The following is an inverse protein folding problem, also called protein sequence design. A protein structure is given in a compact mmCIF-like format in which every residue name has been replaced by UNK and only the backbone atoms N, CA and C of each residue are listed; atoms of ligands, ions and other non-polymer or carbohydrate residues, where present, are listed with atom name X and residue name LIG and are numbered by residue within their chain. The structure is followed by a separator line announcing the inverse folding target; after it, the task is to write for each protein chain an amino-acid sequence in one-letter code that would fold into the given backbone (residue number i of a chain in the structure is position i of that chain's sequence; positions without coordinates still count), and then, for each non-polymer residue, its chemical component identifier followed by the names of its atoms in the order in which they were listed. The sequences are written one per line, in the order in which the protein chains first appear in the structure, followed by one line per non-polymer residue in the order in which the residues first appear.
data_IF_023230244157
#
_entry.id   IF_023230244157
#
_cell.length_a   1.000
_cell.length_b   1.000
_cell.length_c   1.000
_cell.angle_alpha   90.00
_cell.angle_beta   90.00
_cell.angle_gamma   90.00
#
_symmetry.space_group_name_H-M   'P 1'
#
loop_
_entity.id
_entity.type
_entity.pdbx_description
1 polymer ?
#
# COMPACT_ATOMS: atom_id res chain seq x y z
N UNK A 1 -4.27 16.34 -18.27
CA UNK A 1 -5.31 15.70 -18.27
C UNK A 1 -5.19 14.15 -17.31
N UNK A 2 -4.20 13.52 -17.47
CA UNK A 2 -4.03 12.57 -15.83
C UNK A 2 -4.54 13.09 -14.77
N UNK A 3 -3.50 13.77 -14.25
CA UNK A 3 -3.96 14.29 -13.10
C UNK A 3 -4.79 15.36 -12.87
N UNK A 4 -5.63 15.68 -13.53
CA UNK A 4 -6.71 16.30 -13.32
C UNK A 4 -8.35 15.04 -13.02
N UNK A 5 -7.68 14.36 -13.56
CA UNK A 5 -8.92 13.03 -13.66
C UNK A 5 -8.46 12.30 -12.04
N UNK A 6 -6.84 12.10 -11.70
CA UNK A 6 -6.78 11.79 -10.33
C UNK A 6 -7.01 12.52 -9.22
N UNK A 7 -7.30 13.63 -9.26
CA UNK A 7 -7.34 14.40 -8.04
C UNK A 7 -8.74 14.69 -8.17
N UNK A 8 -10.03 14.69 -8.94
CA UNK A 8 -11.16 14.15 -9.35
C UNK A 8 -11.49 12.78 -8.48
N UNK A 9 -11.16 11.90 -9.04
CA UNK A 9 -11.21 10.48 -8.64
C UNK A 9 -10.79 10.36 -7.19
N UNK A 10 -9.89 11.25 -7.04
CA UNK A 10 -9.52 11.10 -4.88
C UNK A 10 -10.73 11.97 -4.51
N UNK A 11 -11.36 12.79 -4.64
CA UNK A 11 -12.34 13.85 -4.34
C UNK A 11 -13.31 12.89 -3.94
N UNK A 12 -13.93 12.17 -4.98
CA UNK A 12 -14.96 11.71 -4.76
C UNK A 12 -14.74 10.18 -4.06
N UNK A 13 -13.73 9.79 -3.57
CA UNK A 13 -13.39 8.61 -2.75
C UNK A 13 -13.34 9.13 -1.51
N UNK A 14 -12.76 10.68 -0.98
CA UNK A 14 -12.82 11.15 0.07
C UNK A 14 -14.27 11.46 0.32
N UNK A 15 -15.21 11.92 -0.05
CA UNK A 15 -16.44 12.60 -0.08
C UNK A 15 -17.38 10.68 0.29
N UNK A 16 -17.27 10.01 -0.32
CA UNK A 16 -17.75 7.96 -0.01
C UNK A 16 -16.95 8.12 1.34
N UNK A 17 -16.10 8.24 1.47
CA UNK A 17 -15.32 8.35 2.93
C UNK A 17 -15.98 8.90 4.13
N UNK A 18 -16.56 9.74 3.77
CA UNK A 18 -16.98 10.62 4.82
C UNK A 18 -18.66 10.19 5.00
N UNK A 19 -19.10 9.71 4.25
CA UNK A 19 -20.87 8.84 3.96
C UNK A 19 -20.81 8.14 4.23
N UNK A 20 -19.76 7.20 4.39
CA UNK A 20 -19.03 5.49 4.15
C UNK A 20 -20.33 4.93 4.80
N UNK A 21 -21.51 5.15 5.67
CA UNK A 21 -22.55 4.18 5.85
C UNK A 21 -23.37 4.21 5.21
N UNK A 22 -23.74 5.04 4.08
CA UNK A 22 -24.69 5.39 3.18
C UNK A 22 -24.34 4.50 1.31
N UNK A 23 -23.24 3.66 1.06
CA UNK A 23 -22.78 3.69 0.18
C UNK A 23 -22.93 1.80 0.45
N UNK A 24 -22.83 1.41 -1.04
CA UNK A 24 -23.02 -0.10 -0.67
C UNK A 24 -21.72 -0.77 -0.47
N UNK A 25 -21.90 -1.93 0.03
CA UNK A 25 -21.12 -2.74 0.98
C UNK A 25 -19.71 -3.30 0.19
N UNK A 26 -20.09 -3.09 -1.14
CA UNK A 26 -18.44 -3.38 -2.40
C UNK A 26 -17.86 -2.10 -2.08
N UNK A 27 -18.73 -1.27 -2.21
CA UNK A 27 -17.89 0.16 -2.15
C UNK A 27 -17.42 0.59 -0.48
N UNK A 28 -17.65 -0.32 -0.10
CA UNK A 28 -17.45 0.14 1.71
C UNK A 28 -16.39 -0.92 1.84
N UNK A 29 -16.16 -2.17 1.35
CA UNK A 29 -15.02 -3.07 1.55
C UNK A 29 -14.02 -1.88 0.80
N UNK A 30 -13.83 -1.61 -0.92
CA UNK A 30 -13.02 -1.08 -1.80
C UNK A 30 -12.52 -0.02 -0.69
N UNK A 31 -13.37 1.04 -0.19
CA UNK A 31 -13.00 2.11 0.56
C UNK A 31 -11.87 1.69 1.76
N UNK A 32 -12.48 0.66 2.42
CA UNK A 32 -11.72 0.33 3.88
C UNK A 32 -10.31 0.01 3.18
N UNK A 33 -10.60 -1.12 2.31
CA UNK A 33 -8.55 -1.59 2.05
C UNK A 33 -7.86 -0.03 1.46
N UNK A 34 -8.60 0.93 0.36
CA UNK A 34 -7.71 1.94 -0.07
C UNK A 34 -7.35 2.95 1.10
N UNK A 35 -8.16 2.82 1.65
CA UNK A 35 -7.89 3.90 3.32
C UNK A 35 -6.57 3.30 4.22
N UNK A 36 -6.37 1.57 3.88
CA UNK A 36 -5.55 0.80 4.65
C UNK A 36 -4.52 0.82 3.87
N UNK A 37 -4.05 0.34 2.76
CA UNK A 37 -3.24 0.56 2.37
C UNK A 37 -2.47 2.36 1.90
N UNK A 38 -3.13 3.10 2.02
CA UNK A 38 -2.53 4.47 2.29
C UNK A 38 -2.14 4.59 3.43
N UNK A 39 -2.94 4.72 4.51
CA UNK A 39 -2.21 4.77 6.13
C UNK A 39 -1.22 3.52 6.67
N UNK A 40 -1.08 2.42 6.05
CA UNK A 40 -0.15 1.70 6.85
C UNK A 40 1.27 1.94 6.42
N UNK A 41 1.28 1.92 5.08
CA UNK A 41 2.52 2.24 4.46
C UNK A 41 3.01 3.70 4.75
N UNK A 42 2.21 4.55 4.80
CA UNK A 42 2.70 5.62 5.23
C UNK A 42 2.95 5.67 6.71
N UNK A 43 2.61 5.12 7.73
CA UNK A 43 2.99 5.14 9.30
C UNK A 43 4.12 4.13 9.24
N UNK A 44 4.46 2.90 8.78
CA UNK A 44 5.30 2.18 8.92
C UNK A 44 6.94 3.15 8.21
N UNK A 45 6.32 3.43 7.06
CA UNK A 45 7.20 4.32 5.80
C UNK A 45 7.96 5.83 6.83
N UNK A 46 6.66 6.08 7.90
CA UNK A 46 7.46 7.18 8.64
C UNK A 46 8.25 6.52 10.29
N UNK A 47 7.73 5.85 10.46
CA UNK A 47 8.38 5.03 11.51
C UNK A 47 9.96 4.89 10.89
N UNK A 48 10.22 3.88 10.24
CA UNK A 48 11.22 3.79 9.94
C UNK A 48 12.28 4.82 9.26
N UNK A 49 11.67 6.11 9.39
CA UNK A 49 12.65 7.44 9.07
C UNK A 49 12.45 7.71 10.78
N UNK A 50 11.68 8.06 11.48
CA UNK A 50 11.96 8.84 13.00
C UNK A 50 11.77 7.64 14.07
N UNK A 51 11.51 6.38 13.92
CA UNK A 51 11.65 5.21 14.62
C UNK A 51 10.53 5.93 16.28
N UNK A 52 9.55 6.24 15.87
CA UNK A 52 8.52 6.24 16.91
C UNK A 52 7.64 4.94 17.60
N UNK A 53 7.73 3.73 16.61
CA UNK A 53 7.21 2.77 17.07
C UNK A 53 8.33 1.74 17.77
N UNK A 54 9.25 1.41 16.38
CA UNK A 54 10.31 0.82 16.98
C UNK A 54 11.75 1.59 16.58
N UNK A 55 12.23 0.59 17.36
CA UNK A 55 13.85 1.05 17.03
C UNK A 55 14.76 -0.07 16.05
N UNK A 56 13.97 -1.17 15.69
CA UNK A 56 14.55 -2.55 15.57
C UNK A 56 14.13 -3.00 13.77
N UNK A 57 13.97 -1.71 12.87
CA UNK A 57 13.22 -2.40 11.80
C UNK A 57 14.59 -3.06 11.15
N UNK A 58 16.16 -3.28 11.64
CA UNK A 58 17.03 -3.39 10.69
C UNK A 58 16.76 -5.25 10.77
N UNK A 59 16.48 -5.34 11.90
CA UNK A 59 16.05 -7.06 12.18
C UNK A 59 15.44 -7.53 11.34
N UNK A 60 14.61 -7.00 10.63
CA UNK A 60 13.69 -7.49 9.86
C UNK A 60 14.02 -7.38 8.18
N UNK A 61 15.38 -7.50 8.22
CA UNK A 61 16.55 -7.36 7.13
C UNK A 61 16.98 -8.40 7.08
N UNK A 62 16.87 -9.76 5.77
CA UNK A 62 17.43 -10.80 5.46
C UNK A 62 18.90 -10.85 5.28
N UNK A 63 19.85 -11.27 5.74
CA UNK A 63 21.43 -10.90 5.48
C UNK A 63 21.68 -10.75 3.92
N UNK A 64 21.66 -12.08 3.15
CA UNK A 64 21.31 -11.77 1.72
C UNK A 64 20.72 -10.59 0.99
N UNK A 65 20.13 -10.00 1.85
CA UNK A 65 19.28 -8.49 1.26
C UNK A 65 20.11 -7.46 1.38
N UNK A 66 20.79 -7.17 2.83
CA UNK A 66 21.59 -6.27 3.24
C UNK A 66 22.87 -6.57 2.49
N UNK A 67 23.25 -7.58 2.27
CA UNK A 67 24.46 -7.99 1.33
C UNK A 67 24.46 -7.74 -0.11
N UNK A 68 23.18 -7.50 -0.70
CA UNK A 68 22.78 -6.89 -2.22
C UNK A 68 22.99 -5.61 -2.00
N UNK A 69 22.35 -4.73 -0.65
CA UNK A 69 22.10 -3.33 -0.84
C UNK A 69 23.16 -2.32 -0.90
N UNK A 70 23.42 -1.31 -1.53
CA UNK A 70 24.64 -0.38 -0.78
C UNK A 70 24.24 0.59 0.68
N UNK A 71 25.09 0.03 1.40
CA UNK A 71 25.28 0.75 2.76
C UNK A 71 24.79 -0.01 3.75
N UNK A 72 24.48 0.26 5.01
CA UNK A 72 24.27 -0.63 6.07
C UNK A 72 22.49 -0.75 6.21
N UNK A 73 22.14 -1.64 6.93
CA UNK A 73 21.17 -2.00 7.22
C UNK A 73 20.16 -1.21 7.56
N UNK A 74 20.16 -0.33 8.23
CA UNK A 74 19.50 1.53 8.47
C UNK A 74 19.13 2.10 7.66
N UNK A 75 20.58 1.94 6.67
CA UNK A 75 20.66 2.77 5.34
C UNK A 75 19.08 2.53 4.50
N UNK A 76 19.10 0.97 4.41
CA UNK A 76 18.61 0.32 3.64
C UNK A 76 17.14 0.45 3.82
N UNK A 77 16.54 0.30 5.84
CA UNK A 77 15.82 0.44 6.11
C UNK A 77 14.86 2.20 5.68
N UNK A 78 15.27 2.82 6.15
CA UNK A 78 15.09 4.71 5.42
C UNK A 78 15.30 4.31 4.36
N UNK A 79 15.78 3.84 3.43
CA UNK A 79 15.12 3.83 1.61
C UNK A 79 13.76 2.96 1.51
N UNK A 80 13.57 2.17 2.21
CA UNK A 80 12.30 1.48 2.23
C UNK A 80 11.27 2.21 3.02
N UNK A 81 11.28 3.00 3.81
CA UNK A 81 10.77 3.97 4.72
C UNK A 81 10.04 5.00 3.49
N UNK A 82 11.04 5.56 2.58
CA UNK A 82 10.89 6.52 1.37
C UNK A 82 9.86 5.70 0.47
N UNK A 83 10.32 4.67 0.14
CA UNK A 83 9.60 3.70 -1.08
C UNK A 83 8.12 3.39 -0.18
N UNK A 84 7.80 3.26 0.80
CA UNK A 84 6.62 3.02 1.70
C UNK A 84 5.83 4.30 1.44
N UNK A 85 6.65 5.36 1.47
CA UNK A 85 5.54 6.85 1.69
C UNK A 85 4.93 7.05 0.02
N UNK A 86 5.78 6.68 -0.70
CA UNK A 86 6.45 6.73 -2.04
C UNK A 86 4.75 5.65 -2.61
N UNK A 87 4.38 4.37 -2.04
CA UNK A 87 3.55 3.85 -2.36
C UNK A 87 2.15 4.49 -1.49
N UNK A 88 2.25 5.09 -0.38
CA UNK A 88 1.22 5.41 0.32
C UNK A 88 0.25 6.94 -0.94
N UNK A 89 1.13 7.69 -1.17
CA UNK A 89 1.19 8.86 -2.61
C UNK A 89 0.45 8.19 -3.75
N UNK A 90 1.10 6.94 -4.29
CA UNK A 90 0.29 6.23 -5.28
C UNK A 90 -0.96 5.77 -5.23
N UNK A 91 -0.49 4.81 -3.60
CA UNK A 91 -2.64 4.30 -3.79
C UNK A 91 -3.19 5.28 -3.71
N UNK A 92 -2.95 6.77 -2.87
CA UNK A 92 -3.47 7.65 -2.91
C UNK A 92 -4.21 8.21 -4.14
N UNK A 93 -3.56 8.76 -4.82
CA UNK A 93 -4.03 9.19 -6.45
C UNK A 93 -3.90 8.32 -7.12
N UNK A 94 -3.24 7.12 -7.44
CA UNK A 94 -4.10 5.87 -8.64
C UNK A 94 -4.02 4.76 -8.18
N UNK A 95 -5.13 4.46 -7.21
CA UNK A 95 -5.97 3.21 -6.39
C UNK A 95 -4.92 1.97 -6.88
N UNK A 96 -5.37 1.49 -8.53
CA UNK A 96 -5.36 0.97 -9.24
C UNK A 96 -4.13 0.16 -9.12
N UNK A 97 -3.41 1.24 -9.82
CA UNK A 97 -1.70 1.40 -9.85
C UNK A 97 -0.88 1.05 -8.92
N UNK A 98 -1.21 2.11 -7.71
CA UNK A 98 -0.72 2.04 -6.48
C UNK A 98 -0.67 0.41 -5.76
N UNK A 99 -2.09 -0.31 -5.86
CA UNK A 99 -2.41 -1.07 -5.32
C UNK A 99 -1.68 -2.48 -6.24
N UNK A 100 -1.69 -2.37 -7.32
CA UNK A 100 -0.60 -3.56 -7.84
C UNK A 100 0.80 -3.42 -7.84
N UNK A 101 1.42 -2.13 -7.28
CA UNK A 101 3.06 -1.67 -7.08
C UNK A 101 2.82 -2.21 -5.58
N UNK A 102 1.70 -1.72 -4.77
CA UNK A 102 1.85 -2.24 -3.19
C UNK A 102 2.07 -4.00 -3.10
N UNK A 103 1.12 -4.47 -3.52
CA UNK A 103 0.76 -5.68 -3.19
C UNK A 103 2.32 -6.71 -4.08
N UNK A 104 3.10 -5.82 -4.58
CA UNK A 104 4.69 -6.51 -5.25
C UNK A 104 5.42 -6.14 -4.28
N UNK A 105 5.09 -4.93 -3.83
CA UNK A 105 6.20 -4.48 -2.67
C UNK A 105 6.23 -5.59 -1.58
N UNK A 106 4.82 -5.91 -1.12
CA UNK A 106 4.54 -6.94 0.08
C UNK A 106 5.08 -8.66 -0.43
N UNK A 107 4.56 -8.71 -1.58
CA UNK A 107 5.52 -10.35 -1.97
C UNK A 107 7.15 -10.01 -1.66
N UNK A 108 7.42 -9.25 -2.23
CA UNK A 108 8.87 -8.53 -1.84
C UNK A 108 9.77 -8.94 -0.61
N UNK A 109 8.76 -8.41 0.13
CA UNK A 109 8.52 -8.53 2.15
C UNK A 109 8.47 -9.81 2.41
N UNK A 110 7.51 -10.64 2.11
CA UNK A 110 7.48 -11.98 2.24
C UNK A 110 8.73 -12.58 1.88
N UNK A 111 9.20 -12.18 0.49
CA UNK A 111 10.50 -13.30 0.10
C UNK A 111 11.55 -13.02 1.29
N UNK A 112 11.97 -11.93 1.64
CA UNK A 112 12.74 -11.42 2.66
C UNK A 112 12.36 -12.13 3.81
N UNK A 113 11.48 -11.85 4.84
CA UNK A 113 10.65 -12.85 6.02
C UNK A 113 10.67 -14.10 5.53
N UNK A 114 10.41 -14.71 4.66
CA UNK A 114 10.68 -16.12 4.87
C UNK A 114 12.31 -16.35 4.61
N UNK A 115 13.36 -16.45 4.69
CA UNK A 115 15.11 -16.21 5.37
C UNK A 115 14.84 -15.94 6.15
N UNK A 116 14.37 -15.28 7.35
CA UNK A 116 15.10 -15.00 8.76
C UNK A 116 14.14 -15.80 9.46
N UNK A 117 14.82 -16.53 10.47
CA UNK A 117 14.33 -17.23 10.81
C UNK A 117 13.13 -17.04 11.85
N UNK A 118 12.36 -17.70 12.58
CA UNK A 118 11.41 -17.55 13.42
C UNK A 118 10.24 -16.21 12.56
N UNK A 119 10.48 -15.42 11.36
CA UNK A 119 9.52 -14.72 11.13
C UNK A 119 8.76 -14.82 10.08
N UNK A 120 8.55 -16.36 9.51
CA UNK A 120 7.57 -17.32 8.60
C UNK A 120 6.10 -16.56 8.74
N UNK A 121 5.92 -16.36 9.82
CA UNK A 121 4.54 -16.16 10.37
C UNK A 121 4.07 -14.57 9.95
N UNK A 122 5.23 -13.96 9.85
CA UNK A 122 4.89 -12.57 8.78
C UNK A 122 5.40 -12.61 7.70
N UNK A 123 5.76 -13.20 7.05
CA UNK A 123 5.55 -13.48 5.60
C UNK A 123 4.73 -13.57 5.12
N UNK A 124 4.17 -14.49 5.69
CA UNK A 124 2.63 -15.03 5.36
C UNK A 124 1.40 -13.88 5.50
N UNK A 125 1.56 -13.29 6.94
CA UNK A 125 0.65 -11.79 6.92
C UNK A 125 1.23 -11.21 6.12
N UNK A 126 2.27 -10.67 5.11
CA UNK A 126 2.54 -9.97 3.89
C UNK A 126 1.95 -10.32 2.97
N UNK A 127 1.78 -12.03 2.26
CA UNK A 127 1.42 -12.30 1.09
C UNK A 127 -0.38 -12.30 1.52
N UNK A 128 -0.66 -11.91 2.45
CA UNK A 128 -1.93 -11.68 2.72
C UNK A 128 -2.56 -10.35 2.41
N UNK A 129 -1.52 -9.06 2.80
CA UNK A 129 -1.58 -7.94 2.57
C UNK A 129 -1.35 -7.85 0.96
N UNK A 130 -0.44 -8.67 0.10
CA UNK A 130 -0.50 -8.25 -0.90
C UNK A 130 -1.78 -8.92 -1.76
N UNK A 131 -2.55 -10.21 -1.80
CA UNK A 131 -3.88 -10.65 -1.71
C UNK A 131 -4.34 -9.29 -1.80
N UNK A 132 -5.01 -8.77 -0.92
CA UNK A 132 -5.70 -8.05 -0.71
C UNK A 132 -5.37 -6.59 -1.23
N UNK A 133 -4.42 -5.99 -1.05
CA UNK A 133 -4.02 -4.98 -2.13
C UNK A 133 -4.65 -5.07 -3.53
N UNK A 134 -3.53 -6.29 -4.37
CA UNK A 134 -4.30 -6.49 -5.89
C UNK A 134 -6.04 -6.23 -5.62
N UNK A 135 -6.47 -7.10 -4.76
CA UNK A 135 -7.39 -7.23 -5.06
C UNK A 135 -8.50 -5.72 -4.82
N UNK A 136 -8.04 -4.44 -3.57
CA UNK A 136 -8.53 -3.10 -4.35
C UNK A 136 -7.53 -2.80 -5.41
N UNK A 137 -6.87 -3.13 -5.99
CA UNK A 137 -6.74 -2.28 -7.16
C UNK A 137 -7.35 -3.06 -8.12
N UNK A 138 -7.65 -4.17 -7.95
CA UNK A 138 -9.14 -4.29 -9.31
C UNK A 138 -10.58 -3.93 -8.71
N UNK A 139 -10.97 -3.98 -7.34
CA UNK A 139 -12.05 -3.40 -7.31
C UNK A 139 -12.10 -1.75 -7.84
N UNK A 140 -11.25 -0.97 -8.16
CA UNK A 140 -11.02 0.59 -8.25
C UNK A 140 -11.62 0.15 -10.14
N UNK A 141 -11.05 -0.63 -10.39
CA UNK A 141 -11.66 -0.49 -11.82
C UNK A 141 -13.10 -0.45 -11.89
N UNK A 142 -13.67 -1.23 -11.61
CA UNK A 142 -14.72 -1.21 -11.49
C UNK A 142 -15.61 -0.22 -11.15
N UNK A 143 -14.95 0.49 -10.04
CA UNK A 143 -16.07 1.73 -9.98
C UNK A 143 -15.26 2.89 -10.66
N UNK A 144 -14.52 2.95 -11.00
CA UNK A 144 -13.94 4.14 -12.08
C UNK A 144 -14.49 4.27 -13.64
N UNK A 145 -15.04 3.26 -13.97
CA UNK A 145 -15.80 2.35 -15.45
C UNK A 145 -17.26 2.28 -15.56
N UNK A 146 -17.80 2.65 -13.89
CA UNK A 146 -19.47 2.60 -13.96
C UNK A 146 -19.63 4.25 -13.89
N UNK A 147 -18.66 5.21 -13.55
CA UNK A 147 -19.19 6.44 -13.62
C UNK A 147 -18.93 7.27 -15.21
N UNK A 148 -18.07 6.70 -15.81
CA UNK A 148 -17.57 7.40 -17.58
C UNK A 148 -18.92 6.51 -18.32
N UNK A 149 -19.82 5.52 -17.92
CA UNK A 149 -21.02 5.13 -18.70
C UNK A 149 -22.16 6.23 -18.13
N UNK A 150 -22.33 6.67 -17.01
CA UNK A 150 -23.39 7.49 -16.61
C UNK A 150 -23.19 8.83 -16.78
N UNK A 151 -22.30 9.48 -17.36
CA UNK A 151 -21.86 10.49 -17.78
C UNK A 151 -21.97 11.40 -19.29
N UNK A 152 -22.32 9.63 -20.11
CA UNK A 152 -22.64 9.65 -21.52
C UNK A 152 -24.19 9.50 -22.11
N UNK A 153 -24.88 9.57 -21.26
CA UNK A 153 -25.89 9.63 -21.46
C UNK A 153 -26.97 10.76 -20.16
#
# INVERSE_FOLDING_TARGET
MALTHAWHDMRDEMHDLATFPRVDAARQAYLGLWATFIVLPLVFGLDKLFGFMTDGWEGYLATWANDALPGSASTAMTWFGVVEIALAACVLLLPRVGGDLFAIWMVLVAINLFTIDDMAHLAVAALAFAACAAAMARMSTAFHHTEATHKAF
#
